data_IF_645033207091
#
_entry.id   IF_645033207091
#
_cell.length_a   1.000
_cell.length_b   1.000
_cell.length_c   1.000
_cell.angle_alpha   90.00
_cell.angle_beta   90.00
_cell.angle_gamma   90.00
#
_symmetry.space_group_name_H-M   'P 1'
#
loop_
_entity.id
_entity.type
_entity.pdbx_description
1 polymer ?
#
# COMPACT_ATOMS: atom_id res chain seq x y z
N UNK A 1 -14.90 6.70 21.68
CA UNK A 1 -15.11 6.12 21.19
C UNK A 1 -14.59 6.55 19.63
N UNK A 2 -14.24 5.85 18.88
CA UNK A 2 -13.85 6.54 17.43
C UNK A 2 -15.47 6.77 17.03
N UNK A 3 -14.99 8.48 16.06
CA UNK A 3 -16.37 8.71 14.89
C UNK A 3 -16.66 8.54 13.82
N UNK A 4 -15.60 7.02 14.03
CA UNK A 4 -15.85 6.39 12.40
C UNK A 4 -14.27 6.27 11.50
N UNK A 5 -14.22 4.98 10.77
CA UNK A 5 -13.23 5.36 9.69
C UNK A 5 -12.86 6.18 8.39
N UNK A 6 -12.05 6.50 8.46
CA UNK A 6 -11.60 7.18 7.12
C UNK A 6 -10.58 6.30 6.52
N UNK A 7 -10.79 6.75 5.10
CA UNK A 7 -9.81 5.72 4.43
C UNK A 7 -9.36 6.80 3.43
N UNK A 8 -7.59 7.17 3.27
CA UNK A 8 -7.30 7.84 2.24
C UNK A 8 -6.11 7.39 1.89
N UNK A 9 -6.15 7.55 0.22
CA UNK A 9 -5.43 7.53 -0.63
C UNK A 9 -4.35 8.61 -1.14
N UNK A 10 -3.21 8.68 -1.37
CA UNK A 10 -2.15 9.15 -1.68
C UNK A 10 -1.62 8.27 -3.07
N UNK A 11 -1.49 9.20 -4.29
CA UNK A 11 -0.91 8.93 -4.99
C UNK A 11 0.56 9.22 -5.32
N UNK A 12 1.59 8.54 -5.89
CA UNK A 12 2.78 8.66 -6.20
C UNK A 12 3.77 9.61 -6.04
N UNK A 13 2.90 10.80 -6.50
CA UNK A 13 3.65 12.35 -6.27
C UNK A 13 3.23 12.52 -4.90
N UNK A 14 2.59 12.48 -4.33
CA UNK A 14 2.14 12.83 -2.42
C UNK A 14 3.06 12.13 -2.26
N UNK A 15 4.09 11.16 -2.49
CA UNK A 15 4.70 10.35 -1.02
C UNK A 15 6.23 10.25 -2.32
N UNK A 16 6.48 11.17 -3.43
CA UNK A 16 7.88 11.25 -4.38
C UNK A 16 9.11 11.37 -3.74
N UNK A 17 8.58 11.92 -2.28
CA UNK A 17 10.15 12.63 -1.54
C UNK A 17 10.11 12.25 0.10
N UNK A 18 11.25 12.61 0.54
CA UNK A 18 11.13 12.74 2.30
C UNK A 18 9.98 13.73 2.48
N UNK A 19 9.90 14.97 2.13
CA UNK A 19 9.11 16.15 2.45
C UNK A 19 7.57 15.64 2.42
N UNK A 20 7.58 15.20 0.86
CA UNK A 20 5.97 15.28 0.72
C UNK A 20 5.85 14.01 1.36
N UNK A 21 6.34 13.02 1.83
CA UNK A 21 5.87 11.71 2.59
C UNK A 21 5.68 12.11 3.96
N UNK A 22 6.70 12.88 4.83
CA UNK A 22 6.28 13.73 5.79
C UNK A 22 4.78 14.52 5.81
N UNK A 23 4.69 14.82 4.69
CA UNK A 23 3.69 16.09 4.73
C UNK A 23 1.94 15.22 4.58
N UNK A 24 2.36 13.98 4.46
CA UNK A 24 1.13 12.86 4.04
C UNK A 24 1.07 12.62 5.36
N UNK A 25 2.19 11.58 6.06
CA UNK A 25 1.92 11.73 7.02
C UNK A 25 1.30 12.28 8.47
N UNK A 26 1.61 13.76 8.42
CA UNK A 26 1.04 14.93 8.78
C UNK A 26 -0.31 14.95 8.56
N UNK A 27 -1.23 14.90 7.52
CA UNK A 27 -2.54 14.89 7.08
C UNK A 27 -3.49 13.48 7.60
N UNK A 28 -2.41 12.68 7.58
CA UNK A 28 -2.81 11.27 8.61
C UNK A 28 -3.34 11.14 9.83
N UNK A 29 -2.44 11.74 10.53
CA UNK A 29 -1.78 11.89 12.11
C UNK A 29 -3.65 12.89 12.81
N UNK A 30 -3.68 13.82 11.33
CA UNK A 30 -4.41 15.22 11.71
C UNK A 30 -6.03 14.44 11.81
N UNK A 31 -5.94 13.80 11.00
CA UNK A 31 -7.73 12.69 11.31
C UNK A 31 -7.35 11.56 12.26
N UNK A 32 -6.43 11.26 12.61
CA UNK A 32 -6.31 10.66 13.82
C UNK A 32 -6.80 11.29 15.11
N UNK A 33 -6.04 12.31 15.34
CA UNK A 33 -6.44 13.13 16.01
C UNK A 33 -7.90 13.92 16.25
N UNK A 34 -8.44 14.31 15.42
CA UNK A 34 -9.87 14.36 14.70
C UNK A 34 -10.76 13.18 15.50
N UNK A 35 -10.05 12.00 15.95
CA UNK A 35 -11.18 10.75 16.54
C UNK A 35 -11.39 10.17 15.30
N UNK A 36 -10.87 9.96 14.63
CA UNK A 36 -11.40 9.12 13.51
C UNK A 36 -10.19 7.87 13.26
N UNK A 37 -10.60 6.59 13.01
CA UNK A 37 -9.84 5.18 12.74
C UNK A 37 -9.39 5.76 11.56
N UNK A 38 -7.90 5.67 11.24
CA UNK A 38 -7.56 5.75 9.69
C UNK A 38 -7.04 4.35 8.99
N UNK A 39 -7.38 4.41 8.19
CA UNK A 39 -6.76 3.82 7.03
C UNK A 39 -6.00 4.56 5.94
N UNK A 40 -4.85 4.04 5.46
CA UNK A 40 -4.30 4.55 3.97
C UNK A 40 -3.89 4.00 3.09
N UNK A 41 -4.07 4.06 1.92
CA UNK A 41 -3.44 3.24 0.77
C UNK A 41 -2.75 3.89 -0.01
N UNK A 42 -1.16 4.11 -0.11
CA UNK A 42 -0.42 4.56 -0.71
C UNK A 42 0.30 3.56 -1.78
N UNK A 43 0.86 4.53 -3.26
CA UNK A 43 1.36 4.52 -3.95
C UNK A 43 2.63 4.34 -4.05
N UNK A 44 3.56 3.70 -5.13
CA UNK A 44 5.02 3.59 -4.63
C UNK A 44 5.15 5.24 -4.91
N UNK A 45 6.17 5.83 -4.72
CA UNK A 45 7.12 7.06 -4.92
C UNK A 45 7.50 7.49 -6.11
N UNK A 46 6.66 8.51 -6.64
CA UNK A 46 7.04 9.22 -7.74
C UNK A 46 6.94 8.51 -8.93
N UNK A 47 8.21 8.08 -9.52
CA UNK A 47 8.21 7.27 -10.67
C UNK A 47 9.46 5.87 -10.54
N UNK A 48 9.09 5.37 -9.20
CA UNK A 48 9.42 4.19 -8.60
C UNK A 48 9.35 2.75 -9.47
N UNK A 49 8.01 2.94 -9.93
CA UNK A 49 7.42 1.94 -10.96
C UNK A 49 7.71 1.86 -12.09
N UNK A 50 8.42 2.34 -12.73
CA UNK A 50 8.58 2.80 -14.38
C UNK A 50 10.07 1.95 -14.12
N UNK A 51 11.16 2.82 -12.94
CA UNK A 51 12.29 2.05 -12.84
C UNK A 51 12.44 1.32 -12.51
N UNK A 52 11.79 0.25 -11.41
CA UNK A 52 11.33 -0.94 -11.24
C UNK A 52 11.32 -1.68 -12.65
N UNK A 53 10.18 -1.37 -13.56
CA UNK A 53 10.19 -1.96 -14.93
C UNK A 53 11.07 -1.74 -16.06
N UNK A 54 11.87 -0.98 -15.77
CA UNK A 54 13.09 -0.66 -16.71
C UNK A 54 14.43 -1.17 -15.93
N UNK A 55 14.70 -1.65 -14.89
CA UNK A 55 15.74 -2.66 -14.23
C UNK A 55 14.82 -4.03 -14.73
N UNK A 56 13.99 -4.72 -14.42
CA UNK A 56 13.62 -6.05 -15.05
C UNK A 56 13.84 -6.30 -16.54
N UNK A 57 13.43 -5.00 -17.39
CA UNK A 57 14.23 -5.29 -19.07
C UNK A 57 15.87 -4.86 -19.51
N UNK A 58 16.44 -4.60 -18.33
CA UNK A 58 17.66 -4.47 -18.27
C UNK A 58 18.49 -6.09 -18.04
N UNK A 59 17.89 -6.58 -17.91
CA UNK A 59 18.03 -8.06 -16.80
C UNK A 59 17.12 -9.83 -17.87
N UNK A 60 16.46 -8.78 -18.73
CA UNK A 60 15.46 -9.86 -19.29
C UNK A 60 15.00 -9.07 -20.46
N UNK A 61 14.69 -9.78 -21.61
CA UNK A 61 13.31 -9.57 -22.99
C UNK A 61 12.52 -10.22 -22.28
N UNK A 62 12.12 -10.27 -21.85
CA UNK A 62 10.50 -11.54 -21.32
C UNK A 62 10.12 -11.32 -20.22
N UNK A 63 10.61 -10.88 -19.39
CA UNK A 63 10.34 -10.48 -17.93
C UNK A 63 8.57 -11.86 -17.55
N UNK A 64 9.54 -12.68 -16.72
CA UNK A 64 8.25 -13.17 -15.90
C UNK A 64 7.14 -13.00 -15.35
N UNK A 65 5.72 -12.79 -15.91
CA UNK A 65 4.53 -11.59 -15.16
C UNK A 65 4.89 -12.04 -13.48
N UNK A 66 4.74 -13.18 -12.90
CA UNK A 66 4.92 -13.49 -11.79
C UNK A 66 5.88 -13.11 -11.04
N UNK A 67 7.19 -12.83 -11.53
CA UNK A 67 8.51 -12.34 -10.64
C UNK A 67 8.69 -10.62 -11.02
N UNK A 68 7.53 -10.23 -12.56
CA UNK A 68 7.49 -8.88 -12.45
C UNK A 68 6.37 -8.55 -11.09
N UNK A 69 5.36 -9.15 -10.65
CA UNK A 69 4.43 -8.57 -9.47
C UNK A 69 5.46 -8.71 -8.40
N UNK A 70 6.45 -9.58 -8.11
CA UNK A 70 6.83 -9.29 -6.77
C UNK A 70 7.49 -8.65 -6.70
N UNK A 71 8.47 -8.11 -7.92
CA UNK A 71 9.03 -6.63 -7.94
C UNK A 71 8.72 -5.13 -8.06
N UNK A 72 7.11 -5.31 -8.81
CA UNK A 72 6.46 -4.04 -8.76
C UNK A 72 5.80 -4.10 -7.33
N UNK A 73 5.72 -4.71 -6.73
CA UNK A 73 5.02 -5.06 -5.15
C UNK A 73 5.52 -3.88 -4.40
N UNK A 74 6.87 -4.39 -4.65
CA UNK A 74 8.32 -3.60 -3.61
C UNK A 74 8.17 -2.41 -3.35
N UNK A 75 7.45 -1.08 -4.70
CA UNK A 75 7.31 0.25 -4.41
C UNK A 75 6.29 0.50 -3.09
N UNK A 76 5.37 -0.22 -3.10
CA UNK A 76 4.09 0.38 -2.15
C UNK A 76 4.60 0.30 -0.72
N UNK A 77 4.90 -0.81 -0.56
CA UNK A 77 6.25 -1.05 0.94
C UNK A 77 6.70 -0.33 0.92
N UNK A 78 8.03 -0.34 0.17
CA UNK A 78 8.67 1.15 0.81
C UNK A 78 7.87 2.58 1.11
N UNK A 79 7.10 2.79 0.58
CA UNK A 79 6.30 4.06 0.89
C UNK A 79 5.43 3.72 2.28
N UNK A 80 4.57 2.75 2.35
CA UNK A 80 3.95 2.55 3.94
C UNK A 80 5.16 2.40 4.83
N UNK A 81 6.57 1.65 4.79
CA UNK A 81 7.19 1.89 5.76
C UNK A 81 7.56 2.87 6.09
N UNK A 82 8.22 3.67 5.26
CA UNK A 82 8.56 4.98 5.46
C UNK A 82 7.92 5.73 5.82
N UNK A 83 6.42 6.03 5.64
CA UNK A 83 5.34 6.62 5.97
C UNK A 83 5.18 5.77 7.54
N UNK A 84 5.12 5.20 8.11
CA UNK A 84 4.90 4.50 9.19
C UNK A 84 5.91 5.16 10.13
N UNK A 85 7.34 4.98 9.41
CA UNK A 85 8.29 6.09 10.29
C UNK A 85 7.79 7.32 10.81
N UNK A 86 7.36 7.85 9.88
CA UNK A 86 6.92 9.11 9.93
C UNK A 86 6.06 9.69 10.55
N UNK A 87 5.00 8.56 10.88
CA UNK A 87 3.88 8.83 11.87
C UNK A 87 4.02 8.51 13.06
N UNK A 88 5.25 7.10 13.39
CA UNK A 88 5.52 6.94 14.94
C UNK A 88 6.61 8.22 15.35
N UNK A 89 7.37 9.04 13.82
CA UNK A 89 7.82 10.10 14.58
C UNK A 89 7.31 11.38 14.93
N UNK A 90 6.08 11.05 14.71
CA UNK A 90 4.84 12.30 15.11
C UNK A 90 3.75 12.00 16.57
N UNK A 91 4.30 10.42 17.10
CA UNK A 91 3.57 10.11 18.52
C UNK A 91 2.61 9.06 18.46
N UNK A 92 2.33 8.60 17.30
CA UNK A 92 1.12 7.83 16.98
C UNK A 92 1.64 6.55 16.29
N UNK A 93 1.18 5.37 16.98
CA UNK A 93 1.01 4.25 16.32
C UNK A 93 0.78 4.07 15.00
N UNK A 94 1.68 3.55 14.17
CA UNK A 94 0.99 2.81 12.56
C UNK A 94 2.01 1.80 12.22
N UNK A 95 1.36 0.99 11.39
CA UNK A 95 1.58 -0.59 10.80
C UNK A 95 1.29 -0.50 9.20
N UNK A 96 2.31 -0.75 8.58
CA UNK A 96 2.21 -0.94 7.05
C UNK A 96 1.89 -2.64 6.92
N UNK A 97 0.70 -3.03 5.93
CA UNK A 97 0.94 -4.05 5.87
C UNK A 97 1.10 -3.96 4.49
N UNK A 98 1.19 -5.41 3.96
CA UNK A 98 1.59 -5.75 2.16
C UNK A 98 -0.18 -5.47 1.59
N UNK A 99 -0.32 -6.18 0.54
CA UNK A 99 -1.75 -6.30 -0.05
C UNK A 99 -2.28 -7.44 0.42
N UNK A 100 -0.83 -8.46 0.73
CA UNK A 100 -1.47 -9.92 1.25
C UNK A 100 -2.10 -9.66 2.53
N UNK A 101 -1.08 -8.98 3.21
CA UNK A 101 -1.59 -9.08 5.14
C UNK A 101 -2.72 -8.03 5.09
N UNK A 102 -3.13 -6.94 4.16
CA UNK A 102 -4.40 -6.47 3.91
C UNK A 102 -5.75 -7.08 4.06
N UNK A 103 -5.52 -8.42 3.20
CA UNK A 103 -6.15 -9.18 3.27
C UNK A 103 -6.68 -9.45 1.88
N UNK A 104 -6.46 -8.57 1.07
CA UNK A 104 -6.57 -8.51 -0.64
C UNK A 104 -6.24 -9.75 -1.28
N UNK A 105 -7.31 -10.53 -1.79
CA UNK A 105 -7.55 -11.77 -2.53
C UNK A 105 -7.71 -11.58 -3.99
N UNK A 106 -6.45 -11.86 -5.01
CA UNK A 106 -7.02 -11.93 -6.26
C UNK A 106 -6.82 -12.94 -6.89
N UNK A 107 -7.48 -13.41 -8.35
CA UNK A 107 -7.30 -14.02 -9.06
C UNK A 107 -5.67 -14.44 -9.45
N UNK A 108 -5.35 -15.27 -10.40
CA UNK A 108 -4.29 -15.10 -10.38
C UNK A 108 -3.93 -14.47 -12.24
N UNK A 109 -4.10 -13.90 -12.46
CA UNK A 109 -4.00 -12.99 -13.84
C UNK A 109 -2.37 -12.33 -13.09
N UNK A 110 -1.60 -12.54 -13.83
CA UNK A 110 -0.35 -11.21 -13.05
C UNK A 110 -0.25 -10.08 -14.11
N UNK A 111 0.11 -9.15 -13.52
CA UNK A 111 0.30 -7.58 -14.03
C UNK A 111 -1.07 -6.81 -14.10
N UNK A 112 -1.91 -8.03 -13.76
CA UNK A 112 -3.38 -7.81 -14.30
C UNK A 112 -4.80 -8.37 -13.65
N UNK A 113 -4.03 -8.54 -12.06
CA UNK A 113 -5.11 -9.02 -11.18
C UNK A 113 -6.70 -8.26 -11.02
N UNK A 114 -7.48 -9.41 -10.54
CA UNK A 114 -8.59 -8.93 -10.13
C UNK A 114 -8.94 -9.17 -8.82
N UNK A 115 -9.48 -8.45 -7.65
CA UNK A 115 -9.74 -8.78 -6.85
C UNK A 115 -11.15 -9.08 -6.71
N UNK A 116 -10.73 -10.55 -5.26
CA UNK A 116 -11.93 -11.44 -5.63
C UNK A 116 -12.88 -11.57 -4.48
N UNK A 117 -11.90 -10.92 -3.22
CA UNK A 117 -12.18 -10.86 -1.74
C UNK A 117 -11.34 -9.76 -0.99
N UNK A 118 -11.69 -9.75 -0.01
CA UNK A 118 -11.54 -8.53 0.99
C UNK A 118 -11.17 -8.85 2.58
N UNK A 119 -10.55 -9.91 3.06
CA UNK A 119 -10.68 -10.21 4.18
C UNK A 119 -9.77 -9.05 5.45
N UNK A 120 -10.49 -7.69 5.76
CA UNK A 120 -9.78 -6.96 6.78
C UNK A 120 -9.76 -7.33 7.90
N UNK A 121 -9.81 -8.86 8.28
CA UNK A 121 -9.74 -8.60 10.15
C UNK A 121 -8.25 -8.23 10.29
N UNK A 122 -6.99 -8.31 9.95
CA UNK A 122 -5.92 -7.71 10.25
C UNK A 122 -5.81 -5.99 10.29
N UNK A 123 -6.57 -5.73 9.56
CA UNK A 123 -6.87 -4.28 9.55
C UNK A 123 -7.49 -4.10 11.02
N UNK A 124 -8.66 -4.18 10.78
CA UNK A 124 -9.82 -4.15 12.02
C UNK A 124 -8.99 -4.46 13.38
N UNK A 125 -8.07 -5.33 13.41
CA UNK A 125 -7.69 -5.76 14.43
C UNK A 125 -6.69 -4.28 14.95
N UNK A 126 -5.92 -4.24 14.24
CA UNK A 126 -4.71 -2.73 14.18
C UNK A 126 -5.86 -1.60 14.74
N UNK A 127 -7.07 -1.37 13.55
CA UNK A 127 -7.82 0.01 14.49
C UNK A 127 -8.15 -0.58 15.56
N UNK A 128 -8.59 -1.62 16.30
CA UNK A 128 -8.92 -2.24 17.56
C UNK A 128 -8.17 -1.41 18.69
N UNK A 129 -6.57 -1.61 17.99
CA UNK A 129 -5.26 -0.96 19.10
C UNK A 129 -5.12 0.00 18.93
N UNK A 130 -5.45 1.17 18.24
CA UNK A 130 -5.74 2.50 17.84
C UNK A 130 -4.46 2.60 17.26
N UNK A 131 -4.44 1.84 15.91
CA UNK A 131 -3.20 2.11 14.92
C UNK A 131 -3.22 2.89 13.86
N UNK A 132 -2.65 3.65 13.50
CA UNK A 132 -3.30 4.12 11.77
C UNK A 132 -2.52 2.59 11.43
N UNK A 133 -2.91 2.65 10.00
CA UNK A 133 -3.12 1.57 9.09
C UNK A 133 -2.51 1.99 8.09
N UNK A 134 -1.54 1.51 7.12
CA UNK A 134 -1.25 1.44 5.64
C UNK A 134 -1.36 0.26 5.24
N UNK A 135 -1.85 0.95 4.08
CA UNK A 135 -2.02 -0.50 3.20
C UNK A 135 -1.45 -0.57 1.72
N UNK A 136 -0.35 -1.15 1.44
CA UNK A 136 0.33 -1.12 0.44
C UNK A 136 -0.87 -1.23 -1.18
N UNK A 137 -0.57 -0.54 -2.06
CA UNK A 137 -1.53 -0.01 -3.27
C UNK A 137 -1.45 -1.08 -4.10
N UNK A 138 -2.13 -1.27 -5.02
CA UNK A 138 -2.05 -1.93 -6.35
C UNK A 138 -1.40 -3.34 -6.21
N UNK A 139 -1.57 -4.05 -5.18
CA UNK A 139 -1.14 -5.23 -5.09
C UNK A 139 -1.76 -6.01 -3.90
N UNK A 140 -1.74 -7.77 -4.32
CA UNK A 140 -2.80 -8.47 -3.51
C UNK A 140 -1.82 -10.03 -3.53
N UNK A 141 -2.99 -10.75 -3.08
CA UNK A 141 -2.20 -12.09 -3.26
C UNK A 141 -3.22 -13.01 -3.92
N UNK A 142 -2.73 -13.55 -4.87
CA UNK A 142 -3.74 -14.83 -6.14
C UNK A 142 -4.02 -15.64 -4.86
N UNK A 143 -5.03 -16.30 -5.14
CA UNK A 143 -5.58 -17.87 -4.51
C UNK A 143 -4.48 -19.20 -4.64
N UNK A 144 -3.51 -18.91 -5.97
CA UNK A 144 -2.50 -19.97 -5.35
C UNK A 144 -0.94 -19.29 -4.20
N UNK A 145 -1.68 -18.42 -3.57
CA UNK A 145 -0.43 -17.88 -2.35
C UNK A 145 0.57 -16.74 -3.09
N UNK A 146 0.81 -16.61 -4.58
CA UNK A 146 1.27 -15.55 -5.26
C UNK A 146 1.17 -14.10 -4.98
N UNK A 147 2.03 -12.99 -5.06
CA UNK A 147 2.22 -11.55 -5.01
C UNK A 147 1.48 -11.23 -6.42
N UNK A 148 0.69 -10.61 -6.41
CA UNK A 148 0.11 -10.14 -7.70
C UNK A 148 -0.40 -8.54 -7.82
N UNK A 149 0.16 -8.47 -8.36
CA UNK A 149 -0.55 -6.98 -9.44
C UNK A 149 -1.56 -6.42 -9.86
N UNK A 150 -2.70 -5.46 -9.61
CA UNK A 150 -3.79 -5.12 -10.03
C UNK A 150 -3.13 -4.30 -11.34
N UNK A 151 -4.28 -3.94 -12.61
CA UNK A 151 -3.52 -3.06 -13.58
C UNK A 151 -3.58 -1.40 -13.19
N UNK A 152 -3.42 -1.20 -14.47
CA UNK A 152 -3.72 0.68 -14.05
C UNK A 152 -4.51 1.35 -13.27
N UNK A 153 -3.88 2.38 -12.45
CA UNK A 153 -4.92 2.45 -11.31
C UNK A 153 -5.09 1.36 -10.38
N UNK A 154 -4.58 0.53 -9.82
CA UNK A 154 -4.82 -0.53 -8.85
C UNK A 154 -4.59 0.40 -7.46
N UNK A 155 -3.84 1.18 -7.31
CA UNK A 155 -4.29 1.52 -5.95
C UNK A 155 -5.42 2.71 -5.74
N UNK A 156 -6.10 3.13 -6.68
CA UNK A 156 -7.44 3.49 -6.51
C UNK A 156 -8.33 2.36 -6.51
N UNK A 157 -8.64 1.68 -6.89
CA UNK A 157 -9.19 -0.08 -6.19
C UNK A 157 -8.82 -1.05 -5.34
N UNK A 158 -7.89 0.08 -4.63
CA UNK A 158 -7.43 -1.08 -3.13
C UNK A 158 -8.13 -0.10 -2.21
#
# INVERSE_FOLDING_TARGET
MSQGTIVMKFGGTSVADAERLKNAAARIVRRREQGFDVVAVLSARGKETDRLIADAFEVSDAPDPREMDMLLSTGERISCALCAMAINDLGHEAISLTGSQAGIVTDTSHTKARILDVRADRIFAALGQGKIVLVAGFQGVSTSKDVTTLGRGGSDTT
#
